data_IF_005741250815
#
_entry.id   IF_005741250815
#
_cell.length_a   1.000
_cell.length_b   1.000
_cell.length_c   1.000
_cell.angle_alpha   90.00
_cell.angle_beta   90.00
_cell.angle_gamma   90.00
#
_symmetry.space_group_name_H-M   'P 1'
#
loop_
_entity.id
_entity.type
_entity.pdbx_description
1 polymer ?
#
# COMPACT_ATOMS: atom_id res chain seq x y z
N UNK A 1 0.94 4.38 -16.86
CA UNK A 1 1.40 3.01 -16.65
C UNK A 1 0.86 2.09 -17.30
N UNK A 2 1.85 1.04 -18.25
CA UNK A 2 1.21 -0.37 -18.63
C UNK A 2 2.41 -0.81 -18.70
N UNK A 3 1.71 -2.37 -18.81
CA UNK A 3 2.45 -3.76 -18.42
C UNK A 3 3.37 -3.59 -17.21
N UNK A 4 4.64 -3.61 -17.32
CA UNK A 4 5.66 -3.97 -16.12
C UNK A 4 5.11 -2.39 -14.83
N UNK A 5 5.06 -1.31 -15.91
CA UNK A 5 4.57 -0.10 -14.79
C UNK A 5 3.58 -0.33 -14.20
N UNK A 6 2.46 -1.01 -14.62
CA UNK A 6 1.11 -1.28 -13.37
C UNK A 6 1.77 -2.26 -12.19
N UNK A 7 2.70 -3.28 -12.59
CA UNK A 7 3.12 -4.09 -12.00
C UNK A 7 4.00 -3.25 -10.56
N UNK A 8 4.74 -2.09 -11.00
CA UNK A 8 5.64 -1.17 -10.28
C UNK A 8 4.72 -0.42 -9.32
N UNK A 9 3.60 0.31 -9.90
CA UNK A 9 2.65 0.63 -9.30
C UNK A 9 1.71 -0.30 -7.86
N UNK A 10 1.60 -1.44 -8.47
CA UNK A 10 1.03 -2.23 -7.66
C UNK A 10 1.92 -3.04 -6.62
N UNK A 11 3.32 -2.59 -6.46
CA UNK A 11 4.45 -2.68 -5.66
C UNK A 11 4.62 -1.72 -4.13
N UNK A 12 3.68 -0.27 -4.77
CA UNK A 12 3.64 0.38 -3.81
C UNK A 12 2.72 0.63 -2.96
N UNK A 13 3.04 1.32 -1.53
CA UNK A 13 2.34 0.63 -0.59
C UNK A 13 1.33 1.90 -0.49
N UNK A 14 1.67 2.78 -1.20
CA UNK A 14 0.55 4.08 -1.41
C UNK A 14 0.46 4.44 -2.94
N UNK A 15 -0.27 4.71 -3.36
CA UNK A 15 -0.23 4.99 -4.96
C UNK A 15 -1.33 6.35 -5.44
N UNK A 16 -0.85 7.09 -5.95
CA UNK A 16 -1.49 8.42 -6.13
C UNK A 16 -1.67 8.63 -7.66
N UNK A 17 -2.54 8.83 -8.22
CA UNK A 17 -2.10 9.29 -9.75
C UNK A 17 -3.22 10.62 -10.27
N UNK A 18 -2.88 11.06 -11.39
CA UNK A 18 -3.40 12.41 -11.97
C UNK A 18 -4.58 11.47 -12.39
N UNK A 19 -5.26 12.41 -12.62
CA UNK A 19 -7.26 12.32 -13.26
C UNK A 19 -6.53 11.69 -14.60
N UNK A 20 -5.67 12.35 -15.43
CA UNK A 20 -5.43 12.34 -16.58
C UNK A 20 -4.55 10.93 -16.85
N UNK A 21 -4.15 10.22 -16.21
CA UNK A 21 -3.28 8.95 -15.98
C UNK A 21 -4.17 7.64 -16.35
N UNK A 22 -3.47 6.85 -17.36
CA UNK A 22 -3.95 5.43 -18.13
C UNK A 22 -3.52 4.31 -17.50
N UNK A 23 -4.26 3.55 -17.90
CA UNK A 23 -3.40 2.13 -17.29
C UNK A 23 -3.81 0.69 -17.94
N UNK A 24 -3.02 -0.30 -18.59
CA UNK A 24 -3.19 -1.12 -18.72
C UNK A 24 -2.15 -2.24 -18.64
N UNK A 25 -2.64 -3.10 -18.76
CA UNK A 25 -1.93 -4.93 -18.71
C UNK A 25 -2.06 -5.35 -20.10
N UNK A 26 -1.25 -5.05 -21.01
CA UNK A 26 -1.33 -4.94 -22.18
C UNK A 26 -0.96 -6.25 -22.98
N UNK A 27 -0.65 -7.46 -22.62
CA UNK A 27 0.53 -8.17 -22.73
C UNK A 27 -0.34 -9.13 -23.24
N UNK A 28 -1.30 -9.14 -23.50
CA UNK A 28 -2.57 -10.49 -23.51
C UNK A 28 -2.58 -9.99 -25.42
N UNK A 29 -2.53 -8.85 -26.08
CA UNK A 29 -2.34 -8.52 -27.05
C UNK A 29 -1.58 -8.91 -27.90
N UNK A 30 0.06 -9.27 -27.25
CA UNK A 30 1.22 -10.07 -27.63
C UNK A 30 1.21 -10.95 -27.76
N UNK A 31 0.38 -11.88 -27.77
CA UNK A 31 -0.12 -13.57 -27.13
C UNK A 31 0.60 -13.73 -26.12
N UNK A 32 0.98 -12.89 -24.66
CA UNK A 32 1.89 -12.73 -23.46
C UNK A 32 0.98 -13.09 -22.12
N UNK A 33 1.21 -13.15 -21.40
CA UNK A 33 0.44 -12.76 -19.88
C UNK A 33 1.96 -11.76 -19.13
N UNK A 34 1.12 -11.25 -18.09
CA UNK A 34 2.14 -10.46 -17.12
C UNK A 34 2.42 -11.31 -15.61
N UNK A 35 3.11 -12.29 -16.64
CA UNK A 35 3.54 -13.21 -15.00
C UNK A 35 4.53 -13.05 -13.95
N UNK A 36 5.26 -11.83 -14.59
CA UNK A 36 6.40 -11.54 -13.28
C UNK A 36 5.24 -10.65 -12.59
N UNK A 37 4.14 -9.80 -13.18
CA UNK A 37 3.77 -9.21 -12.41
C UNK A 37 2.52 -9.18 -11.54
N UNK A 38 2.24 -10.68 -11.67
CA UNK A 38 0.53 -11.01 -11.43
C UNK A 38 0.68 -11.07 -9.71
N UNK A 39 1.55 -11.79 -9.34
CA UNK A 39 1.33 -11.80 -7.84
C UNK A 39 1.31 -10.56 -7.08
N UNK A 40 1.89 -9.44 -7.27
CA UNK A 40 1.51 -7.77 -7.38
C UNK A 40 0.14 -7.22 -7.26
N UNK A 41 -0.35 -7.57 -8.69
CA UNK A 41 -1.50 -7.05 -9.35
C UNK A 41 -2.93 -7.48 -8.87
N UNK A 42 -2.63 -9.02 -8.78
CA UNK A 42 -3.54 -9.46 -8.11
C UNK A 42 -3.49 -9.26 -6.65
N UNK A 43 -3.08 -9.41 -5.52
CA UNK A 43 -2.81 -8.41 -4.58
C UNK A 43 -3.31 -7.24 -4.44
N UNK A 44 -3.48 -6.51 -5.13
CA UNK A 44 -3.76 -5.28 -5.10
C UNK A 44 -5.63 -5.17 -5.32
N UNK A 45 -5.25 -5.43 -6.84
CA UNK A 45 -7.22 -5.53 -7.15
C UNK A 45 -8.07 -6.83 -7.08
N UNK A 46 -7.35 -7.60 -6.31
CA UNK A 46 -8.43 -9.00 -6.25
C UNK A 46 -8.17 -10.00 -7.96
N UNK A 47 -8.05 -11.14 -7.30
CA UNK A 47 -8.47 -11.95 -8.50
C UNK A 47 -9.38 -11.94 -9.24
N UNK A 48 -10.58 -11.24 -9.00
CA UNK A 48 -11.52 -11.40 -9.96
C UNK A 48 -11.37 -9.71 -10.99
N UNK A 49 -10.87 -8.82 -10.64
CA UNK A 49 -10.35 -8.18 -11.48
C UNK A 49 -9.49 -8.28 -12.29
N UNK A 50 -8.28 -8.82 -11.81
CA UNK A 50 -7.09 -9.44 -12.60
C UNK A 50 -7.61 -10.30 -13.83
N UNK A 51 -8.42 -11.60 -13.31
CA UNK A 51 -9.10 -11.86 -14.85
C UNK A 51 -9.37 -11.36 -15.59
N UNK A 52 -10.65 -10.36 -15.21
CA UNK A 52 -10.98 -9.10 -16.77
C UNK A 52 -10.00 -8.84 -17.27
N UNK A 53 -8.94 -7.44 -16.63
CA UNK A 53 -8.04 -6.92 -16.94
C UNK A 53 -6.80 -7.46 -17.67
N UNK A 54 -6.45 -8.75 -17.20
CA UNK A 54 -5.80 -9.77 -18.23
C UNK A 54 -5.92 -10.12 -19.10
N UNK A 55 -7.72 -10.58 -19.29
CA UNK A 55 -7.34 -10.89 -20.38
C UNK A 55 -7.98 -10.30 -21.26
N UNK A 56 -8.85 -9.18 -21.24
CA UNK A 56 -9.49 -8.17 -22.15
C UNK A 56 -7.91 -7.41 -22.76
N UNK A 57 -7.09 -6.48 -21.75
CA UNK A 57 -6.19 -6.30 -22.03
C UNK A 57 -6.96 -4.85 -22.05
N UNK A 58 -7.76 -4.25 -21.81
CA UNK A 58 -8.09 -3.21 -22.04
C UNK A 58 -7.43 -1.53 -20.91
N UNK A 59 -7.42 -0.86 -21.53
CA UNK A 59 -7.44 0.43 -21.16
C UNK A 59 -7.88 0.74 -20.29
N UNK A 60 -7.91 1.18 -18.70
CA UNK A 60 -8.63 2.06 -18.07
C UNK A 60 -8.06 3.52 -17.15
N UNK A 61 -8.83 3.96 -16.96
CA UNK A 61 -8.46 5.19 -16.72
C UNK A 61 -8.21 5.32 -15.24
N UNK A 62 -7.67 6.49 -14.18
CA UNK A 62 -7.21 6.92 -13.27
C UNK A 62 -8.78 6.55 -12.03
N UNK A 63 -9.90 6.78 -12.53
CA UNK A 63 -10.91 6.15 -11.58
C UNK A 63 -11.18 5.19 -11.43
N UNK A 64 -11.08 4.33 -12.57
CA UNK A 64 -11.16 2.70 -12.58
C UNK A 64 -10.29 2.21 -11.61
N UNK A 65 -9.06 3.01 -12.02
CA UNK A 65 -7.69 2.32 -11.07
C UNK A 65 -7.76 2.23 -9.93
N UNK A 66 -8.60 3.93 -8.94
CA UNK A 66 -9.05 3.56 -7.81
C UNK A 66 -9.83 2.98 -7.22
N UNK A 67 -11.02 2.64 -8.33
CA UNK A 67 -12.50 1.88 -7.94
C UNK A 67 -11.81 0.78 -7.58
N UNK A 68 -10.72 0.16 -8.46
CA UNK A 68 -10.71 -1.52 -8.51
C UNK A 68 -9.86 -1.44 -7.13
N UNK A 69 -8.84 -0.95 -7.17
CA UNK A 69 -8.10 -1.04 -5.40
C UNK A 69 -6.47 -0.29 -6.02
N UNK A 70 -6.18 -0.67 -7.35
CA UNK A 70 -4.75 -0.29 -8.05
C UNK A 70 -4.16 1.41 -7.35
N UNK A 71 -4.65 1.88 -7.45
CA UNK A 71 -4.42 3.67 -6.73
C UNK A 71 -5.29 4.08 -5.38
N UNK A 72 -4.99 4.41 -4.61
CA UNK A 72 -5.60 4.88 -3.35
C UNK A 72 -6.19 6.36 -3.99
N UNK A 73 -5.77 7.44 -4.68
CA UNK A 73 -6.22 8.33 -4.37
C UNK A 73 -5.66 9.11 -6.17
N UNK A 74 -7.06 9.83 -6.60
CA UNK A 74 -6.67 10.29 -7.81
C UNK A 74 -6.85 11.83 -7.28
N UNK A 75 -5.95 12.67 -8.24
CA UNK A 75 -6.08 14.34 -8.08
C UNK A 75 -5.91 14.97 -9.49
N UNK A 76 -6.17 15.91 -10.00
CA UNK A 76 -5.78 17.08 -10.77
C UNK A 76 -4.37 16.89 -11.02
N UNK A 77 -4.17 17.27 -12.31
CA UNK A 77 -2.26 16.79 -12.75
C UNK A 77 -1.65 18.01 -11.72
N UNK A 78 -2.05 18.98 -11.73
CA UNK A 78 -1.31 20.26 -11.09
C UNK A 78 -1.30 19.86 -9.00
N UNK A 79 -2.07 18.90 -8.79
CA UNK A 79 -1.84 18.96 -7.38
C UNK A 79 -1.17 17.56 -6.80
N UNK A 80 -1.23 16.85 -7.65
CA UNK A 80 -0.20 15.64 -7.41
C UNK A 80 0.95 15.73 -6.99
N UNK A 81 1.89 16.87 -6.93
CA UNK A 81 2.67 16.52 -6.14
C UNK A 81 2.36 17.19 -4.50
N UNK A 82 1.49 17.94 -4.07
CA UNK A 82 1.05 18.74 -3.08
C UNK A 82 -0.10 16.81 -2.44
N UNK A 83 -0.44 16.33 -3.23
CA UNK A 83 -1.04 14.95 -2.27
C UNK A 83 -0.19 14.15 -2.20
N UNK A 84 0.98 14.04 -3.03
CA UNK A 84 2.45 13.17 -2.36
C UNK A 84 3.00 13.84 -1.64
N UNK A 85 3.46 14.68 -0.96
CA UNK A 85 3.51 15.83 -0.23
C UNK A 85 2.72 15.29 1.20
N UNK A 86 1.71 15.49 1.02
CA UNK A 86 0.67 15.49 2.21
C UNK A 86 0.81 13.51 2.45
N UNK A 87 0.52 12.61 1.92
CA UNK A 87 1.38 11.12 2.26
C UNK A 87 2.97 11.01 3.11
N UNK A 88 3.45 12.00 2.16
CA UNK A 88 4.79 11.59 3.09
C UNK A 88 4.82 12.69 4.28
N UNK A 89 3.94 13.75 4.63
CA UNK A 89 3.61 14.08 6.07
C UNK A 89 2.68 13.70 6.94
N UNK A 90 1.65 12.94 6.74
CA UNK A 90 1.00 11.30 7.19
C UNK A 90 2.12 10.37 7.75
N UNK A 91 2.79 10.11 6.92
CA UNK A 91 3.99 8.97 7.22
C UNK A 91 5.04 9.33 8.54
N UNK A 92 5.57 10.53 8.05
CA UNK A 92 6.27 11.31 9.07
C UNK A 92 5.43 11.51 10.74
N UNK A 93 4.48 11.48 10.91
CA UNK A 93 3.91 11.87 12.29
C UNK A 93 4.17 10.06 12.66
N UNK A 94 3.81 9.01 12.06
CA UNK A 94 4.45 7.72 12.57
C UNK A 94 5.29 7.80 12.86
N UNK A 95 5.77 7.06 14.24
CA UNK A 95 6.60 6.33 14.84
C UNK A 95 7.31 5.21 13.82
N UNK A 96 8.68 5.59 13.49
CA UNK A 96 9.23 5.19 11.90
C UNK A 96 9.11 3.29 12.49
N UNK A 97 9.14 2.92 13.62
CA UNK A 97 9.48 1.34 13.37
C UNK A 97 8.06 0.73 14.04
N UNK A 98 7.22 1.70 14.19
CA UNK A 98 5.99 1.10 14.04
C UNK A 98 4.92 1.26 13.35
N UNK A 99 5.44 2.09 11.79
CA UNK A 99 5.30 2.18 10.61
C UNK A 99 5.61 1.00 9.88
N UNK A 100 7.16 0.67 10.25
CA UNK A 100 7.80 -0.71 9.22
C UNK A 100 7.46 -1.62 9.91
N UNK A 101 6.44 -1.88 11.14
CA UNK A 101 5.84 -2.80 11.38
C UNK A 101 4.65 -2.84 11.23
N UNK A 102 3.86 -2.60 11.04
CA UNK A 102 2.61 -2.10 10.40
C UNK A 102 2.61 -2.62 9.35
N UNK A 103 3.49 -2.68 8.40
CA UNK A 103 3.76 -2.59 6.74
C UNK A 103 4.16 -4.41 7.18
N UNK A 104 5.04 -5.12 7.94
CA UNK A 104 5.13 -6.51 7.78
C UNK A 104 3.52 -7.05 8.43
N UNK A 105 3.01 -6.38 9.51
CA UNK A 105 2.18 -6.94 9.85
C UNK A 105 0.46 -7.06 8.84
N UNK A 106 1.00 -6.24 7.93
CA UNK A 106 -0.17 -7.08 6.91
C UNK A 106 0.08 -8.32 6.32
N UNK A 107 1.68 -8.27 5.57
CA UNK A 107 2.30 -9.35 5.05
C UNK A 107 1.98 -10.86 6.08
N UNK A 108 2.45 -10.57 7.04
CA UNK A 108 2.46 -12.06 8.12
C UNK A 108 0.40 -12.22 8.49
N UNK A 109 -0.42 -11.32 8.57
CA UNK A 109 -1.85 -11.40 7.99
C UNK A 109 -2.23 -12.29 7.20
N UNK A 110 -1.76 -11.92 6.04
CA UNK A 110 -2.09 -12.51 4.30
C UNK A 110 -1.55 -13.48 4.47
N UNK A 111 -0.53 -13.96 5.02
CA UNK A 111 0.62 -14.97 4.86
C UNK A 111 -0.08 -16.12 5.50
N UNK A 112 -0.43 -16.17 6.95
CA UNK A 112 -0.76 -16.91 8.26
C UNK A 112 -2.15 -17.29 8.17
N UNK A 113 -2.11 -18.82 7.54
CA UNK A 113 -3.56 -19.33 7.62
C UNK A 113 -4.15 -20.03 9.15
N UNK A 114 -2.91 -20.58 9.81
CA UNK A 114 -3.04 -20.89 11.15
C UNK A 114 -3.71 -19.24 12.41
N UNK A 115 -5.05 -19.87 12.76
CA UNK A 115 -5.43 -17.83 13.49
C UNK A 115 -4.93 -17.80 14.88
N UNK A 116 -4.68 -19.12 15.49
CA UNK A 116 -4.08 -19.18 16.81
C UNK A 116 -2.94 -18.74 17.02
N UNK A 117 -1.43 -19.32 16.26
CA UNK A 117 -0.62 -18.73 15.62
C UNK A 117 -0.45 -17.28 15.71
N UNK A 118 -1.20 -17.30 14.82
CA UNK A 118 -1.30 -15.65 14.15
C UNK A 118 -1.72 -14.91 15.69
N UNK A 119 -2.52 -14.74 16.31
CA UNK A 119 -3.08 -13.99 16.95
C UNK A 119 -1.87 -14.41 18.43
N UNK A 120 -1.12 -15.25 18.90
CA UNK A 120 0.08 -15.29 19.67
C UNK A 120 0.88 -14.55 19.27
N UNK A 121 1.54 -14.25 17.74
CA UNK A 121 2.20 -13.74 17.51
C UNK A 121 1.68 -12.11 17.38
N UNK A 122 0.67 -11.50 16.97
CA UNK A 122 0.49 -10.35 17.30
C UNK A 122 0.61 -9.96 18.76
N UNK A 123 0.33 -10.84 19.91
CA UNK A 123 -0.01 -10.69 21.03
C UNK A 123 1.69 -10.17 21.64
N UNK A 124 2.77 -10.90 21.21
CA UNK A 124 3.68 -11.00 21.20
C UNK A 124 4.21 -9.48 21.02
N UNK A 125 3.96 -9.40 19.37
CA UNK A 125 4.62 -7.73 18.69
C UNK A 125 3.93 -6.89 18.97
N UNK A 126 2.93 -6.62 19.51
CA UNK A 126 2.70 -5.30 20.57
C UNK A 126 2.55 -5.13 21.59
N UNK A 127 3.41 -6.29 22.37
CA UNK A 127 3.92 -5.99 23.97
C UNK A 127 5.29 -5.72 23.57
N UNK A 128 6.30 -6.26 22.66
CA UNK A 128 7.49 -5.38 21.76
C UNK A 128 7.35 -4.73 21.48
N UNK A 129 6.78 -3.74 21.25
CA UNK A 129 6.90 -2.32 21.10
C UNK A 129 6.28 -1.40 21.79
N UNK A 130 5.10 -1.75 22.81
CA UNK A 130 5.04 -1.04 23.97
C UNK A 130 5.70 -1.04 24.43
N UNK A 131 7.22 -1.87 24.69
CA UNK A 131 8.31 -2.05 25.68
C UNK A 131 9.30 -1.09 25.21
N UNK A 132 9.22 -1.07 23.45
CA UNK A 132 10.39 -0.15 23.01
C UNK A 132 10.50 1.33 23.58
N UNK A 133 12.12 1.56 23.19
CA UNK A 133 11.82 3.10 23.28
C UNK A 133 11.08 4.14 22.64
N UNK A 134 11.00 3.70 21.27
CA UNK A 134 9.91 4.34 20.32
C UNK A 134 8.21 4.11 21.31
N UNK A 135 8.13 3.29 21.39
CA UNK A 135 6.23 2.63 22.19
C UNK A 135 6.41 3.76 22.95
N UNK A 136 7.47 3.51 24.34
CA UNK A 136 7.65 4.45 25.42
C UNK A 136 7.14 5.97 25.04
N UNK A 137 8.65 6.51 24.26
CA UNK A 137 8.21 8.11 23.97
C UNK A 137 6.81 8.17 23.06
N UNK A 138 6.37 7.31 22.53
CA UNK A 138 5.07 7.75 21.87
C UNK A 138 3.90 7.86 22.87
N UNK A 139 3.75 6.85 23.38
CA UNK A 139 2.64 6.60 24.96
C UNK A 139 3.12 8.15 25.97
N UNK A 140 4.48 8.28 26.19
CA UNK A 140 4.57 9.70 26.82
C UNK A 140 4.14 10.88 26.66
N UNK A 141 4.60 10.82 25.72
CA UNK A 141 3.99 11.95 24.19
C UNK A 141 2.88 12.46 24.28
N UNK A 142 2.01 11.40 23.71
CA UNK A 142 0.50 11.24 24.24
C UNK A 142 0.05 11.58 25.69
N UNK A 143 0.66 10.65 26.29
CA UNK A 143 -0.07 11.83 28.44
C UNK A 143 0.35 13.01 28.21
N UNK A 144 1.91 13.47 27.74
CA UNK A 144 1.92 14.61 28.28
C UNK A 144 1.73 15.78 27.27
N UNK A 145 1.05 15.53 26.55
CA UNK A 145 0.75 16.67 25.38
C UNK A 145 1.58 17.03 24.75
N UNK A 146 2.65 16.54 24.03
CA UNK A 146 4.12 16.92 23.58
C UNK A 146 3.88 16.12 21.87
N UNK A 147 4.74 16.66 21.39
CA UNK A 147 4.84 15.79 19.93
C UNK A 147 6.32 14.68 20.25
N UNK A 148 5.73 13.97 19.65
CA UNK A 148 7.06 12.67 19.97
C UNK A 148 8.14 13.12 19.33
N UNK A 149 9.44 12.68 19.66
CA UNK A 149 10.87 13.29 19.01
C UNK A 149 11.42 12.67 17.73
N UNK A 150 10.35 11.95 17.26
CA UNK A 150 10.43 11.91 15.52
C UNK A 150 9.80 12.78 14.87
N UNK A 151 8.89 13.29 15.35
CA UNK A 151 8.09 14.77 14.45
C UNK A 151 9.24 15.88 14.64
N UNK A 152 10.50 16.04 15.46
CA UNK A 152 10.71 17.57 15.53
C UNK A 152 12.09 17.11 14.33
#
# INVERSE_FOLDING_TARGET
AFGGGVGLVACCDIAVASEQARFGLTESRLGLLPAVISPYVVAAIGPRQARRWFATAEQFDADTAARIGLVHQVVPADQLDAAVARQLELLGKAGPLAAASAKQLVRDVVATADRDALDEANAQLIARLRVSPEGQEGLGAFLDKRTPRWQT
#
